data_IF_913985233482
#
_entry.id   IF_913985233482
#
_cell.length_a   1.000
_cell.length_b   1.000
_cell.length_c   1.000
_cell.angle_alpha   90.00
_cell.angle_beta   90.00
_cell.angle_gamma   90.00
#
_symmetry.space_group_name_H-M   'P 1'
#
loop_
_entity.id
_entity.type
_entity.pdbx_description
1 polymer ?
#
# COMPACT_ATOMS: atom_id res chain seq x y z
N UNK A 1 -8.51 12.35 17.50
CA UNK A 1 -7.93 11.06 17.86
C UNK A 1 -9.32 10.19 16.64
N UNK A 2 -8.92 9.04 15.83
CA UNK A 2 -9.89 8.54 15.51
C UNK A 2 -9.80 7.67 16.01
N UNK A 3 -11.41 6.98 16.49
CA UNK A 3 -11.48 5.42 17.17
C UNK A 3 -10.87 4.47 16.39
N UNK A 4 -10.58 3.42 17.03
CA UNK A 4 -9.52 2.13 16.27
C UNK A 4 -10.44 1.86 15.23
N UNK A 5 -12.15 1.64 15.12
CA UNK A 5 -12.59 1.89 14.17
C UNK A 5 -12.52 2.48 12.96
N UNK A 6 -12.36 3.73 12.95
CA UNK A 6 -12.85 4.64 11.90
C UNK A 6 -10.82 4.48 11.15
N UNK A 7 -10.01 4.15 12.09
CA UNK A 7 -8.88 4.32 11.34
C UNK A 7 -8.66 2.54 10.64
N UNK A 8 -9.39 1.62 11.45
CA UNK A 8 -9.23 0.57 10.50
C UNK A 8 -10.20 0.41 9.22
N UNK A 9 -11.21 1.37 9.01
CA UNK A 9 -11.75 1.85 7.93
C UNK A 9 -11.14 2.44 6.62
N UNK A 10 -10.85 3.60 7.35
CA UNK A 10 -9.58 4.21 6.60
C UNK A 10 -8.76 3.26 5.96
N UNK A 11 -8.14 2.69 6.76
CA UNK A 11 -6.93 2.03 6.24
C UNK A 11 -7.29 1.09 5.07
N UNK A 12 -8.43 0.26 5.48
CA UNK A 12 -9.15 -0.73 4.28
C UNK A 12 -9.16 0.12 2.90
N UNK A 13 -9.96 0.88 3.34
CA UNK A 13 -10.62 1.77 2.12
C UNK A 13 -8.98 2.71 0.88
N UNK A 14 -7.72 2.65 2.03
CA UNK A 14 -6.30 3.31 1.11
C UNK A 14 -5.78 1.71 0.62
N UNK A 15 -6.04 0.72 1.28
CA UNK A 15 -5.62 -0.98 0.76
C UNK A 15 -6.24 -0.92 -0.65
N UNK A 16 -7.80 -0.72 -0.35
CA UNK A 16 -9.14 -1.21 -1.57
C UNK A 16 -8.30 0.06 -2.91
N UNK A 17 -7.65 1.29 -2.59
CA UNK A 17 -7.47 1.85 -3.40
C UNK A 17 -6.20 1.64 -4.23
N UNK A 18 -5.20 1.20 -3.37
CA UNK A 18 -3.89 1.04 -3.99
C UNK A 18 -3.87 -0.09 -4.39
N UNK A 19 -4.90 -0.76 -4.62
CA UNK A 19 -5.00 -2.21 -5.05
C UNK A 19 -5.68 -1.84 -6.68
N UNK A 20 -6.59 -0.96 -6.88
CA UNK A 20 -7.47 -0.78 -7.85
C UNK A 20 -6.12 0.15 -8.61
N UNK A 21 -5.29 1.09 -8.25
CA UNK A 21 -4.23 1.98 -8.99
C UNK A 21 -3.27 0.62 -9.63
N UNK A 22 -3.14 -0.05 -8.59
CA UNK A 22 -1.69 -1.70 -8.94
C UNK A 22 -2.47 -2.15 -10.54
N UNK A 23 -3.57 -2.79 -10.27
CA UNK A 23 -4.24 -3.20 -11.46
C UNK A 23 -4.88 -2.21 -12.06
N UNK A 24 -4.48 -1.29 -12.68
CA UNK A 24 -4.56 -0.17 -13.38
C UNK A 24 -3.30 0.00 -14.40
N UNK A 25 -2.02 0.22 -13.54
CA UNK A 25 -0.35 -0.02 -13.96
C UNK A 25 -0.52 -0.92 -14.98
N UNK A 26 -1.20 -2.38 -14.26
CA UNK A 26 -0.78 -3.69 -15.03
C UNK A 26 -1.83 -4.04 -16.24
N UNK A 27 -2.98 -3.11 -16.57
CA UNK A 27 -3.38 -3.16 -17.78
C UNK A 27 -2.90 -1.88 -18.60
N UNK A 28 -1.48 -1.41 -18.24
CA UNK A 28 -0.78 -0.65 -19.11
C UNK A 28 -0.03 -1.34 -20.11
N UNK A 29 0.94 -0.64 -20.93
CA UNK A 29 1.99 -0.87 -21.14
C UNK A 29 3.11 -1.07 -20.57
N UNK A 30 3.60 -2.16 -19.54
CA UNK A 30 4.72 -1.94 -18.40
C UNK A 30 5.83 -2.91 -19.12
N UNK A 31 6.76 -3.03 -18.79
CA UNK A 31 8.11 -3.98 -18.49
C UNK A 31 7.77 -5.01 -18.10
N UNK A 32 8.06 -6.11 -17.92
CA UNK A 32 8.09 -7.71 -17.37
C UNK A 32 8.43 -7.47 -15.82
N UNK A 33 9.67 -6.57 -15.44
CA UNK A 33 10.34 -5.90 -14.74
C UNK A 33 9.55 -5.01 -13.63
N UNK A 34 8.77 -4.52 -14.40
CA UNK A 34 7.78 -3.49 -13.77
C UNK A 34 6.36 -4.25 -13.19
N UNK A 35 5.63 -5.19 -14.07
CA UNK A 35 4.86 -6.07 -13.86
C UNK A 35 5.04 -6.88 -12.69
N UNK A 36 6.62 -7.42 -12.48
CA UNK A 36 6.70 -8.63 -11.27
C UNK A 36 6.78 -7.87 -10.17
N UNK A 37 7.40 -6.05 -10.23
CA UNK A 37 7.34 -5.46 -8.99
C UNK A 37 6.13 -5.10 -8.50
N UNK A 38 4.95 -4.91 -9.65
CA UNK A 38 3.54 -4.31 -9.25
C UNK A 38 2.46 -5.61 -8.88
N UNK A 39 3.14 -6.90 -9.23
CA UNK A 39 2.66 -8.17 -8.72
C UNK A 39 3.22 -8.47 -7.18
N UNK A 40 4.42 -8.21 -6.85
CA UNK A 40 4.89 -8.24 -5.88
C UNK A 40 4.17 -7.04 -4.49
N UNK A 41 4.08 -5.81 -5.24
CA UNK A 41 3.65 -5.06 -4.10
C UNK A 41 2.15 -5.22 -3.70
N UNK A 42 1.01 -5.74 -4.98
CA UNK A 42 -0.20 -5.99 -4.83
C UNK A 42 -0.25 -7.39 -3.62
N UNK A 43 0.94 -8.13 -3.80
CA UNK A 43 0.74 -9.24 -2.54
C UNK A 43 0.88 -8.80 -1.45
N UNK A 44 1.61 -7.93 -1.27
CA UNK A 44 2.06 -7.32 0.05
C UNK A 44 1.38 -6.21 0.60
N UNK A 45 0.62 -5.37 0.01
CA UNK A 45 -0.53 -4.22 0.29
C UNK A 45 -1.87 -5.16 0.75
N UNK A 46 -1.75 -6.80 -0.11
CA UNK A 46 -3.16 -7.63 0.68
C UNK A 46 -2.89 -8.05 1.60
N UNK A 47 -1.54 -8.29 2.32
CA UNK A 47 -1.13 -8.68 3.52
C UNK A 47 -0.95 -7.74 4.80
N UNK A 48 -1.86 -5.91 4.46
CA UNK A 48 -1.74 -5.33 5.26
C UNK A 48 -3.51 -5.30 5.50
N UNK A 49 -4.14 -6.02 5.27
CA UNK A 49 -5.87 -6.25 5.29
C UNK A 49 -5.56 -6.18 6.52
N UNK A 50 -6.38 -5.73 7.54
CA UNK A 50 -6.50 -6.07 9.16
C UNK A 50 -7.39 -7.28 9.30
N UNK A 51 -6.86 -8.40 9.92
CA UNK A 51 -7.88 -9.56 10.24
C UNK A 51 -8.61 -9.21 11.54
N UNK A 52 -9.93 -9.19 11.65
CA UNK A 52 -10.65 -8.98 12.68
C UNK A 52 -10.20 -9.37 14.50
N UNK A 53 -8.79 -10.56 13.89
CA UNK A 53 -8.45 -11.07 15.33
C UNK A 53 -6.95 -10.43 15.79
N UNK A 54 -6.04 -9.67 15.02
CA UNK A 54 -4.73 -9.75 15.59
C UNK A 54 -3.59 -8.49 14.72
N UNK A 55 -3.13 -7.86 15.54
CA UNK A 55 -1.72 -7.55 15.35
C UNK A 55 -0.80 -6.78 14.58
N UNK A 56 -1.18 -5.26 14.58
CA UNK A 56 -0.65 -4.00 13.91
C UNK A 56 0.97 -4.79 13.40
N UNK A 57 1.16 -5.24 12.25
CA UNK A 57 2.63 -5.55 11.65
C UNK A 57 3.27 -4.43 10.95
N UNK A 58 3.35 -3.37 12.03
CA UNK A 58 4.48 -2.25 11.51
C UNK A 58 5.31 -2.60 10.63
N UNK A 59 6.32 -3.62 10.37
CA UNK A 59 7.20 -4.26 9.53
C UNK A 59 6.95 -4.30 8.30
N UNK A 60 5.74 -5.07 7.85
CA UNK A 60 4.75 -4.68 6.82
C UNK A 60 4.30 -3.35 5.93
N UNK A 61 4.45 -2.56 7.03
CA UNK A 61 4.20 -1.09 6.32
C UNK A 61 5.49 -0.74 5.80
N UNK A 62 6.75 -0.74 6.77
CA UNK A 62 7.68 0.07 6.34
C UNK A 62 8.52 -0.84 4.89
N UNK A 63 7.86 -1.85 4.81
CA UNK A 63 8.65 -2.25 3.47
C UNK A 63 7.78 -1.78 1.99
N UNK A 64 6.33 -0.89 2.88
CA UNK A 64 6.02 0.01 1.07
C UNK A 64 6.74 0.66 0.46
N UNK A 65 7.56 1.89 1.47
CA UNK A 65 8.48 2.95 0.80
C UNK A 65 9.59 2.23 -0.04
N UNK A 66 10.23 0.96 0.43
CA UNK A 66 11.20 0.23 -0.59
C UNK A 66 10.59 -0.06 -2.23
N UNK A 67 9.18 -0.87 -2.37
CA UNK A 67 8.82 -0.83 -2.60
C UNK A 67 8.77 -0.40 -3.92
N UNK A 68 7.81 1.39 -3.29
CA UNK A 68 8.07 2.35 -4.32
C UNK A 68 8.85 2.77 -5.29
N UNK A 69 9.65 2.83 -4.42
CA UNK A 69 11.41 3.18 -4.73
C UNK A 69 12.17 2.41 -6.05
N UNK A 70 11.81 1.33 -5.92
CA UNK A 70 11.97 0.03 -7.00
C UNK A 70 10.97 0.33 -8.49
N UNK A 71 9.83 0.41 -7.85
CA UNK A 71 8.55 1.09 -9.12
C UNK A 71 8.72 2.00 -9.18
N UNK A 72 9.36 3.13 -8.96
CA UNK A 72 9.50 4.37 -9.61
C UNK A 72 10.39 4.54 -10.68
N UNK A 73 11.35 3.51 -11.19
CA UNK A 73 11.73 3.12 -11.97
C UNK A 73 10.91 2.41 -13.47
N UNK A 74 10.58 2.01 -13.15
CA UNK A 74 8.81 1.42 -14.70
C UNK A 74 8.20 1.98 -14.25
N UNK A 75 7.54 2.53 -13.72
CA UNK A 75 6.68 3.63 -13.99
C UNK A 75 6.25 4.82 -14.62
N UNK A 76 5.43 5.14 -15.46
CA UNK A 76 5.06 6.89 -15.74
C UNK A 76 3.87 7.56 -14.84
N UNK A 77 4.12 8.18 -14.43
CA UNK A 77 2.71 8.83 -13.63
C UNK A 77 1.90 7.81 -12.26
N UNK A 78 3.03 8.04 -11.39
CA UNK A 78 3.12 7.17 -10.14
C UNK A 78 2.19 7.87 -8.83
N UNK A 79 2.41 9.16 -9.20
CA UNK A 79 2.18 10.01 -7.88
C UNK A 79 0.92 9.84 -7.23
N UNK A 80 -0.48 8.96 -7.19
CA UNK A 80 -1.14 8.57 -6.84
C UNK A 80 -0.75 7.23 -6.07
N UNK A 81 -0.46 6.30 -6.53
CA UNK A 81 0.47 5.58 -6.17
C UNK A 81 1.10 5.56 -5.00
N UNK A 82 2.38 6.32 -4.94
CA UNK A 82 2.97 7.15 -4.04
C UNK A 82 2.31 7.57 -2.94
N UNK A 83 1.12 8.56 -3.54
CA UNK A 83 0.52 9.08 -2.10
C UNK A 83 -0.51 8.13 -1.50
N UNK A 84 -0.98 6.93 -1.89
CA UNK A 84 -1.53 6.32 -1.15
C UNK A 84 -0.78 5.20 -0.63
N UNK A 85 0.48 5.18 -1.06
CA UNK A 85 1.56 4.38 0.12
C UNK A 85 1.82 5.21 1.38
N UNK A 86 2.12 6.69 1.13
CA UNK A 86 2.54 7.69 2.30
C UNK A 86 1.30 7.45 3.03
N UNK A 87 0.01 7.37 3.02
CA UNK A 87 -0.88 7.35 3.72
C UNK A 87 -1.37 6.86 4.86
N UNK A 88 -1.24 5.17 3.94
CA UNK A 88 -0.80 4.11 4.45
C UNK A 88 0.12 3.83 5.93
N UNK A 89 1.24 4.49 5.19
CA UNK A 89 2.62 4.34 6.19
C UNK A 89 2.20 5.37 7.37
N UNK A 90 1.61 6.77 7.28
CA UNK A 90 1.03 7.79 7.88
C UNK A 90 0.35 7.37 9.16
N UNK A 91 -1.06 6.17 8.39
CA UNK A 91 -1.96 6.02 9.35
C UNK A 91 -1.34 4.34 10.59
N UNK A 92 -0.30 4.17 9.79
CA UNK A 92 0.78 2.86 10.43
C UNK A 92 1.66 3.21 11.45
N UNK A 93 1.97 4.93 11.18
CA UNK A 93 2.76 5.25 12.24
C UNK A 93 1.97 5.56 13.42
N UNK A 94 1.04 6.31 13.35
CA UNK A 94 0.10 7.15 14.05
C UNK A 94 -0.70 5.95 14.96
N UNK A 95 -0.88 4.86 14.83
CA UNK A 95 -1.24 3.14 15.66
C UNK A 95 -0.22 2.87 16.95
N UNK A 96 0.87 3.04 16.15
CA UNK A 96 1.81 2.19 16.99
C UNK A 96 2.56 3.72 17.72
N UNK A 97 1.94 4.33 18.08
CA UNK A 97 2.49 5.19 18.99
C UNK A 97 1.34 5.70 19.67
N UNK A 98 0.62 5.27 18.84
CA UNK A 98 -1.23 5.52 19.91
C UNK A 98 -1.19 4.10 21.32
#
# INVERSE_FOLDING_TARGET
MNTPTETKKALKGLVNQLVEEIRLHLSSNITREGESLLIALFYWVRRLDFNEEYEYNSSLANYLPFFLEDIKCYLVRFDKLERTIQEISTLYVEENFN
#
